data_IF_374414501330
#
_entry.id   IF_374414501330
#
_cell.length_a   1.000
_cell.length_b   1.000
_cell.length_c   1.000
_cell.angle_alpha   90.00
_cell.angle_beta   90.00
_cell.angle_gamma   90.00
#
_symmetry.space_group_name_H-M   'P 1'
#
loop_
_entity.id
_entity.type
_entity.pdbx_description
1 polymer ?
#
# COMPACT_ATOMS: atom_id res chain seq x y z
N UNK A 1 2.90 16.99 12.53
CA UNK A 1 3.73 16.69 11.77
C UNK A 1 3.36 15.80 10.53
N UNK A 2 3.12 16.57 9.51
CA UNK A 2 2.06 15.87 8.80
C UNK A 2 2.84 14.72 7.51
N UNK A 3 2.37 13.83 7.48
CA UNK A 3 2.69 12.25 7.04
C UNK A 3 2.17 12.12 5.87
N UNK A 4 2.81 13.45 4.87
CA UNK A 4 2.21 13.62 3.58
C UNK A 4 3.43 13.11 2.47
N UNK A 5 3.87 11.90 2.86
CA UNK A 5 4.67 10.87 1.57
C UNK A 5 3.80 9.45 1.45
N UNK A 6 3.51 9.24 0.08
CA UNK A 6 2.70 8.50 -0.57
C UNK A 6 3.55 7.33 -0.04
N UNK A 7 2.55 6.36 -0.06
CA UNK A 7 3.21 5.00 -0.06
C UNK A 7 2.87 4.08 -0.84
N UNK A 8 3.67 2.92 -1.48
CA UNK A 8 3.31 1.80 -1.83
C UNK A 8 4.35 2.44 -3.55
N UNK A 9 4.13 2.16 -4.83
CA UNK A 9 5.19 2.14 -5.68
C UNK A 9 5.22 3.65 -6.16
N UNK A 10 3.97 4.34 -5.40
CA UNK A 10 3.90 5.77 -5.32
C UNK A 10 5.35 6.43 -4.82
N UNK A 11 6.01 6.33 -3.63
CA UNK A 11 6.76 6.56 -2.29
C UNK A 11 7.70 7.06 -3.79
N UNK A 12 8.47 5.86 -4.64
CA UNK A 12 9.64 5.79 -5.01
C UNK A 12 9.13 7.10 -6.26
N UNK A 13 8.47 7.72 -7.28
CA UNK A 13 7.54 8.56 -7.65
C UNK A 13 7.87 9.99 -6.69
N UNK A 14 7.51 10.13 -5.60
CA UNK A 14 7.02 10.96 -5.26
C UNK A 14 8.66 12.06 -5.05
N UNK A 15 9.53 11.21 -4.80
CA UNK A 15 11.10 12.00 -5.41
C UNK A 15 11.66 12.70 -6.23
N UNK A 16 10.62 12.41 -7.10
CA UNK A 16 11.45 12.72 -8.63
C UNK A 16 9.72 13.96 -9.48
N UNK A 17 9.27 13.90 -8.86
CA UNK A 17 7.63 14.45 -8.71
C UNK A 17 8.39 16.41 -9.04
N UNK A 18 7.85 16.88 -9.51
CA UNK A 18 7.82 18.63 -9.02
C UNK A 18 6.83 18.44 -8.09
N UNK A 19 6.87 20.35 -7.62
CA UNK A 19 6.11 20.30 -6.25
C UNK A 19 4.69 20.60 -7.20
N UNK A 20 4.38 21.21 -8.15
CA UNK A 20 2.96 20.72 -8.63
C UNK A 20 2.54 19.80 -8.69
N UNK A 21 3.19 18.37 -9.28
CA UNK A 21 2.60 17.26 -9.47
C UNK A 21 2.92 16.32 -7.76
N UNK A 22 3.34 16.47 -7.16
CA UNK A 22 3.45 16.23 -5.56
C UNK A 22 1.96 16.88 -5.13
N UNK A 23 1.88 18.49 -5.16
CA UNK A 23 0.46 18.51 -4.66
C UNK A 23 -0.66 18.12 -5.51
N UNK A 24 -0.46 17.57 -7.09
CA UNK A 24 -1.78 17.18 -7.67
C UNK A 24 -1.65 15.63 -7.01
N UNK A 25 -0.62 15.01 -6.91
CA UNK A 25 -0.84 13.89 -6.32
C UNK A 25 -1.16 13.71 -4.73
N UNK A 26 -1.00 14.38 -4.04
CA UNK A 26 -1.42 14.33 -2.41
C UNK A 26 -2.73 14.61 -2.47
N UNK A 27 -3.51 15.41 -3.27
CA UNK A 27 -4.46 16.01 -3.69
C UNK A 27 -5.70 14.39 -4.13
N UNK A 28 -5.10 13.90 -5.08
CA UNK A 28 -5.31 12.89 -5.73
C UNK A 28 -5.84 11.40 -4.96
N UNK A 29 -4.44 11.43 -3.60
CA UNK A 29 -4.30 10.77 -2.57
C UNK A 29 -5.28 10.92 -1.42
N UNK A 30 -5.48 12.05 -1.26
CA UNK A 30 -6.39 12.69 -0.21
C UNK A 30 -8.06 11.98 -0.77
N UNK A 31 -8.06 12.35 -1.83
CA UNK A 31 -9.71 11.99 -2.74
C UNK A 31 -9.73 10.59 -2.19
N UNK A 32 -8.47 9.67 -2.96
CA UNK A 32 -8.31 8.39 -2.98
C UNK A 32 -8.75 7.36 -1.59
N UNK A 33 -8.32 8.72 -0.79
CA UNK A 33 -8.53 7.12 0.76
C UNK A 33 -10.18 7.38 0.58
N UNK A 34 -10.91 8.50 0.45
CA UNK A 34 -12.27 8.53 0.79
C UNK A 34 -12.89 7.30 -0.16
N UNK A 35 -12.65 7.05 -0.99
CA UNK A 35 -12.98 5.92 -2.25
C UNK A 35 -12.67 4.72 -1.80
N UNK A 36 -13.72 3.87 -2.24
CA UNK A 36 -13.43 2.04 -1.80
C UNK A 36 -12.29 2.00 -3.28
N UNK A 37 -11.66 0.86 -2.73
CA UNK A 37 -10.15 0.40 -3.64
C UNK A 37 -10.30 0.26 -5.15
N UNK A 38 -11.54 0.34 -5.54
CA UNK A 38 -11.10 0.15 -7.13
C UNK A 38 -11.57 1.49 -7.64
N UNK A 39 -12.40 2.80 -6.99
CA UNK A 39 -12.41 3.73 -7.28
C UNK A 39 -11.03 4.75 -7.01
N UNK A 40 -10.38 4.39 -6.36
CA UNK A 40 -8.79 5.26 -5.53
C UNK A 40 -7.66 4.50 -6.62
N UNK A 41 -7.86 3.21 -7.07
CA UNK A 41 -7.06 2.40 -7.98
C UNK A 41 -7.34 3.57 -9.58
N UNK A 42 -8.22 3.49 -9.63
CA UNK A 42 -8.78 4.06 -10.93
C UNK A 42 -8.63 6.13 -10.64
N UNK A 43 -8.61 6.57 -10.07
CA UNK A 43 -8.05 8.04 -9.52
C UNK A 43 -6.78 8.37 -9.40
N UNK A 44 -5.94 7.34 -8.94
CA UNK A 44 -4.45 7.02 -8.94
C UNK A 44 -3.65 6.60 -10.05
N UNK A 45 -4.55 5.86 -11.08
CA UNK A 45 -4.34 5.32 -12.42
C UNK A 45 -4.30 6.75 -13.66
N UNK A 46 -5.47 7.73 -12.96
CA UNK A 46 -5.80 8.92 -13.78
C UNK A 46 -4.61 10.01 -13.83
N UNK A 47 -4.09 10.06 -12.36
CA UNK A 47 -3.06 10.98 -12.16
C UNK A 47 -1.85 10.60 -13.08
N UNK A 48 -1.22 9.14 -13.09
CA UNK A 48 -0.22 8.28 -13.63
C UNK A 48 -0.36 8.51 -15.19
N UNK A 49 -1.70 8.74 -15.56
CA UNK A 49 -1.82 9.09 -16.81
C UNK A 49 -1.47 10.61 -17.61
N UNK A 50 -1.38 11.61 -16.58
CA UNK A 50 -1.19 12.71 -16.57
C UNK A 50 0.53 12.82 -16.75
N UNK A 51 1.12 12.23 -15.97
CA UNK A 51 2.41 12.23 -15.99
C UNK A 51 3.11 12.31 -17.53
N UNK A 52 4.80 12.64 -17.66
CA UNK A 52 5.64 12.58 -18.62
C UNK A 52 6.11 11.39 -19.17
N UNK A 53 6.38 10.83 -20.12
CA UNK A 53 6.17 8.90 -20.16
C UNK A 53 7.36 8.64 -19.73
N UNK A 54 8.37 9.50 -19.09
CA UNK A 54 9.76 8.86 -18.21
C UNK A 54 9.09 8.38 -17.05
N UNK A 55 8.43 9.29 -16.16
CA UNK A 55 7.57 8.86 -14.88
C UNK A 55 6.43 7.93 -15.15
N UNK A 56 5.53 7.76 -15.92
CA UNK A 56 4.60 6.82 -16.47
C UNK A 56 5.28 5.15 -16.18
N UNK A 57 6.39 5.13 -17.21
CA UNK A 57 7.31 4.31 -17.54
C UNK A 57 7.98 3.39 -16.08
N UNK A 58 8.28 4.15 -14.81
CA UNK A 58 8.81 3.92 -13.73
C UNK A 58 7.75 3.80 -12.76
N UNK A 59 6.11 4.27 -12.79
CA UNK A 59 4.73 4.20 -12.42
C UNK A 59 4.74 3.00 -12.33
N UNK A 60 5.22 2.06 -13.98
CA UNK A 60 4.80 0.77 -14.28
C UNK A 60 5.76 -0.05 -13.77
N UNK A 61 7.10 0.39 -13.19
CA UNK A 61 7.97 -1.10 -13.18
C UNK A 61 8.02 -0.92 -11.53
N UNK A 62 7.46 0.66 -10.81
CA UNK A 62 7.60 0.21 -9.67
C UNK A 62 6.09 -0.56 -8.98
N UNK A 63 4.65 -0.24 -9.55
CA UNK A 63 3.93 -1.54 -9.76
C UNK A 63 4.43 -2.89 -9.75
N UNK A 64 4.89 -3.38 -10.57
CA UNK A 64 5.29 -4.10 -10.97
C UNK A 64 6.62 -5.11 -10.04
N UNK A 65 7.33 -4.28 -9.23
CA UNK A 65 7.77 -4.69 -8.49
C UNK A 65 6.98 -4.77 -6.83
N UNK A 66 6.19 -3.88 -6.78
CA UNK A 66 5.36 -4.24 -5.93
C UNK A 66 4.51 -5.29 -5.67
N UNK A 67 3.93 -5.94 -7.20
CA UNK A 67 3.00 -6.74 -7.37
C UNK A 67 4.55 -8.19 -7.13
N UNK A 68 5.02 -8.28 -7.75
CA UNK A 68 6.43 -9.24 -7.41
C UNK A 68 6.44 -9.11 -5.78
N UNK A 69 6.93 -8.24 -4.78
CA UNK A 69 6.99 -8.04 -3.71
C UNK A 69 5.95 -8.76 -3.05
N UNK A 70 4.45 -9.04 -3.72
CA UNK A 70 3.42 -9.16 -2.82
C UNK A 70 3.58 -10.53 -3.17
N UNK A 71 3.20 -11.17 -4.20
CA UNK A 71 3.19 -12.53 -4.30
C UNK A 71 4.36 -13.13 -3.49
N UNK A 72 5.96 -12.33 -3.95
CA UNK A 72 6.57 -13.55 -2.92
C UNK A 72 6.26 -13.11 -1.44
N UNK A 73 6.04 -12.45 -0.78
CA UNK A 73 5.18 -12.80 0.58
C UNK A 73 4.41 -13.47 0.98
N UNK A 74 2.98 -13.75 0.01
CA UNK A 74 2.34 -14.09 -0.56
C UNK A 74 3.13 -15.55 0.11
N UNK A 75 4.54 -16.30 -0.51
CA UNK A 75 5.00 -17.29 -0.60
C UNK A 75 5.52 -17.79 0.86
N UNK A 76 5.96 -16.60 1.33
CA UNK A 76 6.82 -16.44 2.51
C UNK A 76 6.45 -16.73 4.09
N UNK A 77 5.24 -16.32 4.06
CA UNK A 77 4.07 -16.14 4.63
C UNK A 77 3.85 -17.85 5.05
N UNK A 78 3.29 -18.60 4.65
CA UNK A 78 3.21 -20.08 4.75
C UNK A 78 4.90 -20.65 5.44
N UNK A 79 5.38 -20.04 5.47
CA UNK A 79 6.54 -20.52 5.96
C UNK A 79 6.96 -19.77 7.31
N UNK A 80 5.91 -18.64 7.95
CA UNK A 80 6.06 -18.31 9.21
C UNK A 80 5.01 -18.92 10.52
N UNK A 81 5.30 -18.63 11.32
CA UNK A 81 4.25 -18.75 12.02
C UNK A 81 2.91 -18.72 12.13
N UNK A 82 1.69 -19.80 12.82
CA UNK A 82 0.51 -19.76 12.69
C UNK A 82 0.33 -18.20 13.24
N UNK A 83 0.76 -17.44 13.76
CA UNK A 83 0.50 -16.48 14.42
C UNK A 83 0.11 -15.35 13.09
N UNK A 84 1.47 -15.12 12.52
CA UNK A 84 1.90 -14.14 11.56
C UNK A 84 1.06 -14.52 10.29
N UNK A 85 0.73 -16.25 9.96
CA UNK A 85 -0.13 -16.38 9.10
C UNK A 85 -1.70 -15.72 8.92
N UNK A 86 -2.10 -15.68 10.59
CA UNK A 86 -3.16 -15.87 10.80
C UNK A 86 -3.75 -14.06 10.59
N UNK A 87 -2.50 -12.90 11.54
CA UNK A 87 -2.39 -11.87 11.20
C UNK A 87 -2.57 -11.41 9.77
N UNK A 88 -1.49 -12.15 9.15
CA UNK A 88 -1.80 -11.54 7.38
C UNK A 88 -2.70 -12.04 6.54
N UNK A 89 -3.56 -13.19 6.97
CA UNK A 89 -4.98 -13.74 6.15
C UNK A 89 -5.78 -12.23 7.01
N UNK A 90 -6.07 -12.29 7.90
CA UNK A 90 -7.08 -11.47 8.52
C UNK A 90 -6.61 -9.63 7.68
N UNK A 91 -5.72 -9.46 7.62
CA UNK A 91 -4.99 -8.29 6.82
C UNK A 91 -5.64 -8.47 5.08
N UNK A 92 -5.15 -9.70 4.87
CA UNK A 92 -5.62 -9.82 3.58
C UNK A 92 -7.27 -9.71 3.11
N UNK A 93 -8.35 -10.18 4.21
CA UNK A 93 -9.44 -10.07 4.15
C UNK A 93 -10.05 -9.05 4.41
N UNK A 94 -9.36 -7.98 5.26
CA UNK A 94 -9.91 -6.24 5.06
C UNK A 94 -9.46 -5.89 3.57
N UNK A 95 -8.16 -5.93 2.97
CA UNK A 95 -7.89 -5.72 2.10
C UNK A 95 -8.68 -5.73 0.68
N UNK A 96 -9.00 -7.55 0.67
CA UNK A 96 -10.27 -8.10 -0.10
C UNK A 96 -11.49 -7.29 -0.26
N UNK A 97 -11.86 -6.96 0.99
CA UNK A 97 -13.44 -6.47 1.26
C UNK A 97 -13.52 -5.15 0.33
N UNK A 98 -14.17 -5.17 -1.13
CA UNK A 98 -14.17 -3.99 -1.57
C UNK A 98 -15.55 -2.65 -1.36
N UNK A 99 -15.68 -2.91 -0.23
CA UNK A 99 -16.83 -2.53 0.39
C UNK A 99 -16.56 -1.34 1.21
N UNK A 100 -14.66 -1.14 1.70
CA UNK A 100 -14.09 -0.46 2.83
C UNK A 100 -13.80 0.23 1.71
N UNK A 101 -13.87 1.91 1.95
CA UNK A 101 -12.75 2.74 1.71
C UNK A 101 -11.46 2.57 1.99
N UNK A 102 -10.47 3.25 1.21
CA UNK A 102 -8.63 3.26 1.69
C UNK A 102 -8.31 3.62 2.99
N UNK A 103 -9.21 4.45 3.48
CA UNK A 103 -9.20 4.80 5.80
C UNK A 103 -9.62 4.00 5.90
N UNK A 104 -10.75 3.18 5.52
CA UNK A 104 -11.53 2.15 6.65
C UNK A 104 -10.06 0.89 6.10
N UNK A 105 -9.82 0.49 5.32
CA UNK A 105 -8.86 -0.70 4.96
C UNK A 105 -7.42 -0.38 6.11
N UNK A 106 -7.19 0.84 6.12
CA UNK A 106 -6.07 1.37 6.29
C UNK A 106 -6.30 1.27 7.77
N UNK A 107 -6.86 1.68 8.54
CA UNK A 107 -7.42 1.96 9.92
C UNK A 107 -7.35 0.35 10.29
N UNK A 108 -8.54 -0.16 10.18
CA UNK A 108 -8.74 -1.54 10.26
C UNK A 108 -7.22 -2.76 10.06
N UNK A 109 -6.28 -2.41 8.93
CA UNK A 109 -5.29 -2.82 9.05
C UNK A 109 -4.04 -2.73 9.63
N UNK A 110 -4.20 -1.26 10.02
CA UNK A 110 -3.11 -0.65 11.47
C UNK A 110 -3.60 -1.39 12.72
N UNK A 111 -5.10 -1.29 13.28
CA UNK A 111 -5.87 -1.59 14.12
C UNK A 111 -5.30 -3.58 14.58
N UNK A 112 -5.58 -4.20 13.45
CA UNK A 112 -4.77 -5.45 13.13
C UNK A 112 -3.36 -5.59 13.55
N UNK A 113 -2.36 -4.94 13.32
CA UNK A 113 -1.26 -4.87 13.00
C UNK A 113 -0.71 -4.77 14.73
N UNK A 114 -1.43 -3.83 15.37
CA UNK A 114 -1.22 -2.93 16.49
C UNK A 114 -1.99 -4.18 17.69
N UNK A 115 -2.63 -4.71 17.34
CA UNK A 115 -3.30 -5.93 18.28
C UNK A 115 -2.49 -6.89 18.30
N UNK A 116 -1.40 -7.44 17.20
CA UNK A 116 -0.39 -8.59 17.20
C UNK A 116 0.00 -8.54 18.14
N UNK A 117 0.70 -9.51 19.01
CA UNK A 117 2.26 -10.41 19.60
C UNK A 117 3.22 -9.19 18.75
N UNK A 118 4.19 -8.72 19.71
CA UNK A 118 5.11 -8.29 18.98
C UNK A 118 6.39 -9.61 18.36
N UNK A 119 6.03 -10.48 18.68
CA UNK A 119 6.56 -11.62 18.31
C UNK A 119 6.26 -11.81 16.77
N UNK A 120 5.00 -11.41 16.66
CA UNK A 120 4.49 -11.64 15.06
C UNK A 120 4.86 -10.42 14.22
N UNK A 121 4.67 -9.14 14.77
CA UNK A 121 5.19 -8.16 14.48
C UNK A 121 6.58 -7.96 13.89
N UNK A 122 7.27 -8.12 14.65
CA UNK A 122 8.85 -8.54 14.23
C UNK A 122 9.69 -9.73 13.23
N UNK A 123 8.54 -11.11 13.38
CA UNK A 123 8.64 -12.16 12.46
C UNK A 123 8.27 -11.64 11.37
N UNK A 124 7.29 -10.68 10.76
CA UNK A 124 6.54 -10.39 9.80
C UNK A 124 7.78 -8.87 9.17
N UNK A 125 8.63 -8.45 10.05
CA UNK A 125 9.03 -7.35 9.46
C UNK A 125 10.66 -8.15 9.50
N UNK A 126 10.98 -9.06 9.82
CA UNK A 126 12.14 -9.57 9.49
C UNK A 126 11.87 -10.38 8.32
N UNK A 127 11.28 -10.70 7.75
CA UNK A 127 10.99 -10.95 6.71
C UNK A 127 10.66 -10.75 5.62
N UNK A 128 10.21 -9.57 6.01
CA UNK A 128 9.92 -8.14 4.83
C UNK A 128 8.54 -8.45 4.52
N UNK A 129 7.44 -8.84 4.79
CA UNK A 129 6.38 -9.49 4.83
C UNK A 129 5.88 -8.28 4.00
N UNK A 130 5.48 -7.90 2.53
CA UNK A 130 4.77 -7.07 2.52
C UNK A 130 3.12 -7.37 2.56
N UNK A 131 2.59 -6.22 3.27
CA UNK A 131 1.17 -6.60 3.80
C UNK A 131 -0.27 -5.92 2.93
N UNK A 132 -1.14 -6.68 2.55
CA UNK A 132 -2.06 -6.27 1.71
C UNK A 132 -2.75 -5.09 2.07
N UNK A 133 -3.52 -3.92 1.64
CA UNK A 133 -4.26 -3.13 1.65
C UNK A 133 -3.88 -2.33 2.81
N UNK A 134 -1.95 -2.22 2.64
CA UNK A 134 -1.33 -0.87 3.45
C UNK A 134 -0.81 -0.16 2.74
N UNK A 135 -1.60 0.98 1.91
CA UNK A 135 -0.73 1.41 0.88
C UNK A 135 0.27 2.18 1.57
N UNK A 136 1.52 2.05 1.39
CA UNK A 136 2.98 1.65 2.20
C UNK A 136 3.16 3.46 2.99
N UNK A 137 2.38 3.99 3.78
CA UNK A 137 2.57 4.82 4.43
C UNK A 137 3.32 4.64 6.00
N UNK A 138 4.94 4.80 5.60
CA UNK A 138 5.63 4.64 7.08
C UNK A 138 6.77 5.81 6.88
#
# INVERSE_FOLDING_TARGET
>A
MVLNKPGGPLHFLYGKLSADEKTKLDAALAEAKKLKRHEAKSKIAAFVATLSDPLKAEAKTQREKYEKNKTESESKIKGLSAGAQNVYNEIKKVADDGSLTLEDEYNKTKQLITLAPNAVRDELKANNITLPGIPVFY
#
